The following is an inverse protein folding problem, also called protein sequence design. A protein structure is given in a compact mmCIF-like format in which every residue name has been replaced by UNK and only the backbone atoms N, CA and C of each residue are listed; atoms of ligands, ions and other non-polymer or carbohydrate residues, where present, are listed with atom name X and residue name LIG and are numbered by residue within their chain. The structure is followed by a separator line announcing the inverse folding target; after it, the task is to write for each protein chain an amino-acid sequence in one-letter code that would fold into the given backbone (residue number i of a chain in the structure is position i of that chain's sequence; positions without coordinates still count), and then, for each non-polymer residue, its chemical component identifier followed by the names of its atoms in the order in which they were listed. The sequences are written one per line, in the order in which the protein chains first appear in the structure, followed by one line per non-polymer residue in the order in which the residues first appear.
data_IF_649022654437
#
_entry.id   IF_649022654437
#
_cell.length_a   1.000
_cell.length_b   1.000
_cell.length_c   1.000
_cell.angle_alpha   90.00
_cell.angle_beta   90.00
_cell.angle_gamma   90.00
#
_symmetry.space_group_name_H-M   'P 1'
#
loop_
_entity.id
_entity.type
_entity.pdbx_description
1 polymer ?
#
# COMPACT_ATOMS: atom_id res chain seq x y z
N UNK A 1 7.79 9.48 -19.22
CA UNK A 1 7.56 9.99 -18.33
C UNK A 1 7.56 9.24 -16.86
N UNK A 2 7.29 9.47 -15.40
CA UNK A 2 7.21 8.78 -14.56
C UNK A 2 6.10 8.64 -14.45
N UNK A 3 4.83 8.83 -14.81
CA UNK A 3 3.45 8.50 -14.53
C UNK A 3 2.73 8.19 -15.83
N UNK A 4 3.78 7.41 -17.05
CA UNK A 4 3.23 6.81 -18.05
C UNK A 4 3.26 7.86 -19.00
N UNK A 5 2.45 7.37 -20.58
CA UNK A 5 2.29 8.51 -21.28
C UNK A 5 0.97 8.66 -22.20
N UNK A 6 -0.03 9.41 -22.46
CA UNK A 6 -1.48 9.40 -23.16
C UNK A 6 -0.97 9.89 -24.22
N UNK A 7 -1.45 9.07 -25.41
CA UNK A 7 -1.77 10.18 -26.63
C UNK A 7 -2.71 9.47 -27.58
N UNK A 8 -3.25 10.54 -27.96
CA UNK A 8 -4.43 10.94 -28.86
C UNK A 8 -4.63 11.36 -29.83
N UNK A 9 -4.90 10.30 -30.91
CA UNK A 9 -4.45 11.39 -32.82
C UNK A 9 -5.50 10.93 -33.36
N UNK A 10 -6.33 11.36 -33.56
CA UNK A 10 -7.25 11.43 -35.07
C UNK A 10 -7.50 12.97 -36.00
N UNK A 11 -8.39 12.28 -36.40
CA UNK A 11 -8.98 13.79 -37.45
C UNK A 11 -10.72 14.10 -36.48
N UNK A 12 -11.25 15.08 -35.59
CA UNK A 12 -12.40 15.20 -35.97
C UNK A 12 -12.72 16.23 -36.69
N UNK A 13 -14.31 16.35 -36.44
CA UNK A 13 -15.51 17.13 -37.53
C UNK A 13 -15.46 18.59 -35.70
N UNK A 14 -15.46 20.22 -36.49
CA UNK A 14 -15.76 20.59 -35.74
C UNK A 14 -17.19 21.29 -36.07
N UNK A 15 -17.56 22.03 -34.64
CA UNK A 15 -19.36 22.84 -34.91
C UNK A 15 -19.39 23.24 -36.53
N UNK A 16 -18.51 24.13 -36.93
CA UNK A 16 -18.34 24.56 -38.38
C UNK A 16 -18.22 23.75 -39.48
N UNK A 17 -18.40 22.36 -39.25
CA UNK A 17 -18.69 20.96 -39.88
C UNK A 17 -16.96 20.78 -40.90
N UNK A 18 -15.85 21.17 -40.43
CA UNK A 18 -14.47 21.41 -40.86
C UNK A 18 -13.65 20.32 -39.98
N UNK A 19 -13.09 19.10 -40.75
CA UNK A 19 -12.25 18.39 -40.06
C UNK A 19 -10.91 19.36 -39.81
N UNK A 20 -10.29 18.66 -38.70
CA UNK A 20 -9.42 19.32 -38.04
C UNK A 20 -8.82 18.02 -37.36
N UNK A 21 -7.30 18.13 -37.71
CA UNK A 21 -6.20 17.17 -36.93
C UNK A 21 -6.08 17.72 -35.77
N UNK A 22 -6.27 16.45 -34.88
CA UNK A 22 -6.07 16.62 -33.38
C UNK A 22 -5.03 15.75 -32.88
N UNK A 23 -3.48 15.99 -32.18
CA UNK A 23 -2.66 15.10 -31.68
C UNK A 23 -2.73 15.68 -30.19
N UNK A 24 -3.10 15.24 -29.09
CA UNK A 24 -2.54 15.47 -27.75
C UNK A 24 -2.36 14.80 -27.06
N UNK A 25 -0.73 14.91 -26.56
CA UNK A 25 0.10 13.86 -25.50
C UNK A 25 0.61 14.47 -24.83
N UNK A 26 0.20 14.00 -23.40
CA UNK A 26 0.34 14.26 -21.84
C UNK A 26 0.86 13.52 -21.18
N UNK A 27 1.31 13.62 -19.84
CA UNK A 27 2.04 13.28 -18.70
C UNK A 27 0.64 13.18 -17.97
N UNK A 28 0.26 11.77 -17.49
CA UNK A 28 -1.00 12.60 -16.17
C UNK A 28 -1.11 12.27 -14.89
N UNK A 29 -1.41 13.02 -13.97
CA UNK A 29 -1.44 13.41 -12.88
C UNK A 29 -0.74 12.25 -11.88
N UNK A 30 -1.29 10.72 -12.45
CA UNK A 30 -0.92 9.87 -11.97
C UNK A 30 -0.41 8.73 -12.41
N UNK A 31 0.29 7.72 -12.18
CA UNK A 31 0.92 7.13 -12.57
C UNK A 31 -0.08 5.73 -13.34
N UNK A 32 -0.08 5.56 -14.22
CA UNK A 32 -0.85 4.73 -15.20
C UNK A 32 -0.68 3.51 -15.33
N UNK A 33 -1.02 2.04 -14.95
CA UNK A 33 -0.34 0.63 -15.26
C UNK A 33 -1.29 -0.16 -16.33
N UNK A 34 -2.38 0.52 -17.26
CA UNK A 34 -2.98 0.33 -18.14
C UNK A 34 -2.36 0.31 -19.46
N UNK A 35 -2.39 -0.33 -19.96
CA UNK A 35 -1.82 -0.45 -21.47
C UNK A 35 -2.79 -0.38 -22.68
N UNK A 36 -2.88 0.57 -23.62
CA UNK A 36 -4.31 0.22 -24.17
C UNK A 36 -3.80 1.36 -25.56
N UNK A 37 -4.33 -0.02 -26.35
CA UNK A 37 -4.03 0.77 -27.98
C UNK A 37 -5.38 0.58 -28.68
N UNK A 38 -6.50 1.48 -29.13
CA UNK A 38 -7.42 1.19 -29.84
C UNK A 38 -7.65 2.68 -30.74
N UNK A 39 -8.37 2.21 -32.45
CA UNK A 39 -8.80 2.76 -33.15
C UNK A 39 -10.27 2.95 -33.43
N UNK A 40 -11.15 3.91 -32.90
CA UNK A 40 -12.30 4.13 -33.04
C UNK A 40 -12.83 4.96 -33.58
N UNK A 41 -14.58 5.59 -33.71
CA UNK A 41 -14.60 6.53 -34.50
C UNK A 41 -14.96 7.67 -32.79
N UNK A 42 -14.18 7.46 -31.98
CA UNK A 42 -14.33 7.86 -30.63
C UNK A 42 -13.26 8.04 -29.91
N UNK A 43 -12.87 9.35 -29.31
CA UNK A 43 -11.95 8.85 -28.20
C UNK A 43 -12.14 8.30 -27.29
N UNK A 44 -11.44 7.16 -26.50
CA UNK A 44 -11.34 6.58 -24.95
C UNK A 44 -11.11 7.20 -24.07
N UNK A 45 -11.63 7.50 -23.26
CA UNK A 45 -10.70 8.36 -22.21
C UNK A 45 -11.70 7.97 -20.61
N UNK A 46 -12.01 6.57 -20.92
CA UNK A 46 -12.32 5.61 -19.53
C UNK A 46 -11.44 5.35 -18.80
N UNK A 47 -10.02 5.24 -19.67
CA UNK A 47 -8.30 4.60 -18.19
C UNK A 47 -8.45 5.87 -17.31
N UNK A 48 -8.85 7.34 -18.27
CA UNK A 48 -8.33 8.34 -17.71
C UNK A 48 -9.20 9.11 -16.88
N UNK A 49 -10.96 8.30 -16.60
CA UNK A 49 -11.81 8.85 -16.04
C UNK A 49 -11.74 7.88 -14.60
N UNK A 50 -11.19 7.04 -14.69
CA UNK A 50 -10.66 5.95 -13.70
C UNK A 50 -9.92 6.53 -12.86
N UNK A 51 -8.85 7.15 -13.31
CA UNK A 51 -7.76 8.19 -12.49
C UNK A 51 -7.96 9.19 -11.89
N UNK A 52 -8.82 9.93 -12.48
CA UNK A 52 -9.81 11.12 -11.71
C UNK A 52 -10.73 10.64 -10.63
N UNK A 53 -11.33 9.71 -10.30
CA UNK A 53 -12.14 8.75 -9.25
C UNK A 53 -11.11 8.53 -8.64
N UNK A 54 -11.74 9.29 -6.78
CA UNK A 54 -11.24 9.20 -5.93
C UNK A 54 -10.96 7.43 -5.41
N UNK A 55 -9.87 7.39 -6.00
CA UNK A 55 -9.73 5.87 -4.94
C UNK A 55 -9.35 5.42 -4.14
N UNK A 56 -9.86 5.24 -2.89
CA UNK A 56 -9.83 4.86 -1.97
C UNK A 56 -8.34 4.74 -1.63
N UNK A 57 -7.39 5.45 -1.11
CA UNK A 57 -5.94 5.08 -0.61
C UNK A 57 -6.36 3.91 0.53
N UNK A 58 -5.46 2.54 0.65
CA UNK A 58 -5.61 1.52 1.48
C UNK A 58 -4.12 1.43 2.10
N UNK A 59 -4.16 1.55 3.33
CA UNK A 59 -2.89 0.74 3.96
C UNK A 59 -2.40 -0.42 3.88
N UNK A 60 -0.95 -0.91 3.95
CA UNK A 60 -0.62 -2.55 4.12
C UNK A 60 0.15 -2.73 5.06
N UNK A 61 0.27 -3.21 6.23
CA UNK A 61 1.13 -3.53 7.18
C UNK A 61 1.29 -5.14 6.86
N UNK A 62 2.30 -5.46 6.45
CA UNK A 62 3.00 -6.99 6.37
C UNK A 62 4.25 -7.35 7.19
N UNK A 63 3.71 -7.87 8.40
CA UNK A 63 4.47 -8.41 9.46
C UNK A 63 5.37 -10.20 8.76
N UNK A 64 6.36 -10.15 9.07
CA UNK A 64 6.99 -11.62 8.93
C UNK A 64 8.03 -11.32 10.28
N UNK A 65 8.61 -13.07 10.39
CA UNK A 65 9.19 -13.28 11.29
C UNK A 65 10.61 -12.92 10.60
N UNK A 66 11.05 -12.56 9.51
CA UNK A 66 11.88 -11.47 9.54
C UNK A 66 12.29 -10.44 8.93
N UNK A 67 10.91 -9.57 8.85
CA UNK A 67 10.67 -8.40 8.89
C UNK A 67 9.28 -7.56 9.09
N UNK A 68 9.38 -6.17 8.18
CA UNK A 68 8.20 -6.03 8.35
C UNK A 68 8.01 -4.84 6.63
N UNK A 69 6.86 -4.67 5.97
CA UNK A 69 6.74 -3.86 5.17
C UNK A 69 5.50 -3.24 5.18
N UNK A 70 5.63 -1.65 4.72
CA UNK A 70 4.58 -1.20 5.05
C UNK A 70 4.33 -0.53 3.41
N UNK A 71 2.97 -0.85 3.00
CA UNK A 71 2.90 -0.15 1.58
C UNK A 71 1.63 0.22 1.56
N UNK A 72 1.16 1.19 0.38
CA UNK A 72 -0.19 1.65 0.09
C UNK A 72 -0.70 1.14 -1.56
N UNK A 73 -1.80 0.50 -1.36
CA UNK A 73 -2.73 0.57 -2.69
C UNK A 73 -3.68 1.33 -2.85
N UNK A 74 -3.79 2.24 -4.08
CA UNK A 74 -4.53 3.57 -4.57
C UNK A 74 -5.07 2.86 -5.72
N UNK A 75 -6.54 2.48 -6.11
CA UNK A 75 -6.60 1.73 -7.55
C UNK A 75 -6.03 0.67 -7.71
N UNK A 76 -5.22 0.53 -8.71
CA UNK A 76 -4.58 -0.31 -8.99
C UNK A 76 -2.65 0.27 -8.82
N UNK A 77 -2.47 1.05 -8.42
CA UNK A 77 -1.17 1.79 -8.25
C UNK A 77 -0.77 0.76 -6.92
N UNK A 78 0.24 0.00 -6.74
CA UNK A 78 0.96 -0.07 -5.45
C UNK A 78 2.53 0.76 -5.06
N UNK A 79 2.38 1.03 -4.04
CA UNK A 79 3.44 1.89 -3.45
C UNK A 79 4.19 1.15 -2.22
N UNK A 80 5.37 0.77 -1.97
CA UNK A 80 6.39 0.44 -0.92
C UNK A 80 7.12 2.00 -0.19
N UNK A 81 6.11 1.67 1.32
CA UNK A 81 7.03 3.15 1.68
C UNK A 81 8.22 2.84 2.39
N UNK A 82 8.01 1.55 3.22
CA UNK A 82 8.85 1.26 3.41
C UNK A 82 9.24 -0.18 3.84
N UNK A 83 10.60 -0.85 4.26
CA UNK A 83 10.75 -2.05 4.66
C UNK A 83 12.08 -2.05 5.41
N UNK A 84 11.89 -3.01 6.63
CA UNK A 84 13.02 -3.03 7.06
C UNK A 84 13.45 -5.04 7.56
N UNK A 85 14.29 -5.65 7.62
CA UNK A 85 14.44 -7.15 8.30
C UNK A 85 14.81 -6.72 9.78
N UNK A 86 14.50 -8.38 10.38
CA UNK A 86 14.64 -8.22 11.62
C UNK A 86 14.94 -9.53 11.92
N UNK A 87 16.17 -10.02 12.72
CA UNK A 87 16.66 -11.04 12.97
C UNK A 87 15.97 -11.41 14.38
N UNK A 88 14.88 -12.20 14.99
CA UNK A 88 14.59 -12.79 15.59
C UNK A 88 15.04 -14.02 16.34
N UNK A 89 15.26 -13.85 17.91
CA UNK A 89 15.84 -15.67 17.77
C UNK A 89 15.03 -16.77 18.04
N UNK A 90 15.86 -17.60 17.58
CA UNK A 90 15.13 -19.38 16.88
C UNK A 90 14.64 -19.82 18.65
N UNK A 91 14.12 -20.42 18.68
CA UNK A 91 13.54 -21.82 19.50
C UNK A 91 15.10 -22.56 20.10
N UNK A 92 15.18 -22.41 20.87
CA UNK A 92 16.73 -23.46 22.00
C UNK A 92 16.28 -24.03 22.99
N UNK A 93 16.38 -25.48 22.98
CA UNK A 93 15.95 -26.40 24.28
C UNK A 93 17.46 -26.12 25.04
N UNK A 94 16.77 -27.15 26.38
CA UNK A 94 18.16 -27.13 27.63
C UNK A 94 18.46 -26.40 28.74
N UNK A 95 19.13 -26.46 29.32
CA UNK A 95 19.32 -25.94 30.83
C UNK A 95 19.21 -24.30 30.95
N UNK A 96 19.20 -23.53 29.63
CA UNK A 96 19.12 -22.47 29.71
C UNK A 96 17.49 -21.96 28.73
N UNK A 97 16.92 -22.88 28.82
CA UNK A 97 15.61 -22.43 27.87
C UNK A 97 14.90 -21.60 28.25
N UNK A 98 14.59 -21.23 29.78
CA UNK A 98 13.47 -20.47 30.20
C UNK A 98 14.29 -18.76 30.53
N UNK A 99 15.40 -18.91 30.20
CA UNK A 99 16.00 -17.74 29.56
C UNK A 99 16.23 -17.20 28.31
N UNK A 100 16.48 -18.20 27.19
CA UNK A 100 15.88 -18.29 25.73
C UNK A 100 14.47 -17.28 25.55
N UNK A 101 13.70 -18.69 25.97
CA UNK A 101 12.32 -17.78 26.05
C UNK A 101 12.13 -16.58 26.59
N UNK A 102 12.54 -16.36 27.36
CA UNK A 102 12.55 -14.48 27.99
C UNK A 102 12.91 -13.32 26.76
N UNK A 103 14.34 -13.82 26.74
CA UNK A 103 15.03 -12.95 25.35
C UNK A 103 14.39 -13.29 24.33
N UNK A 104 13.56 -13.94 23.88
CA UNK A 104 12.47 -13.93 22.47
C UNK A 104 11.31 -13.45 22.74
N UNK A 105 10.70 -13.60 23.73
CA UNK A 105 9.73 -12.29 24.23
C UNK A 105 9.56 -10.89 23.80
N UNK A 106 11.34 -10.47 24.78
CA UNK A 106 11.07 -9.45 25.14
C UNK A 106 11.99 -8.55 23.94
N UNK A 107 12.52 -9.44 22.50
CA UNK A 107 12.57 -9.50 20.87
C UNK A 107 11.48 -8.96 20.37
N UNK A 108 10.69 -10.02 20.31
CA UNK A 108 9.07 -9.86 19.96
C UNK A 108 8.14 -8.84 20.16
N UNK A 109 8.30 -8.33 21.52
CA UNK A 109 7.88 -7.39 21.83
C UNK A 109 8.28 -5.95 21.51
N UNK A 110 9.71 -5.70 21.32
CA UNK A 110 10.42 -4.90 20.66
C UNK A 110 9.97 -4.05 19.29
N UNK A 111 9.80 -5.44 18.65
CA UNK A 111 9.66 -5.33 17.17
C UNK A 111 8.45 -5.06 16.79
N UNK A 112 7.31 -5.55 17.71
CA UNK A 112 6.08 -5.36 17.42
C UNK A 112 5.84 -3.41 18.00
N UNK A 113 6.37 -3.37 19.06
CA UNK A 113 6.40 -1.78 19.35
C UNK A 113 7.16 -0.86 17.88
N UNK A 114 8.08 -1.67 17.66
CA UNK A 114 9.14 -1.11 16.59
C UNK A 114 8.08 -0.68 14.95
N UNK A 115 7.46 -1.72 14.53
CA UNK A 115 6.27 -1.92 13.68
C UNK A 115 5.55 -0.87 14.19
N UNK A 116 4.47 -0.85 15.24
CA UNK A 116 3.54 0.33 15.61
C UNK A 116 3.72 1.78 15.43
N UNK A 117 5.33 2.05 15.92
CA UNK A 117 5.74 3.30 15.97
C UNK A 117 5.96 3.75 14.49
N UNK A 118 6.42 2.67 13.28
CA UNK A 118 6.17 3.29 12.03
C UNK A 118 5.23 3.17 11.42
N UNK A 119 4.33 2.36 11.75
CA UNK A 119 2.65 2.76 11.58
C UNK A 119 2.39 3.64 11.57
N UNK A 120 2.59 4.11 12.72
CA UNK A 120 2.15 5.99 12.99
C UNK A 120 2.60 6.96 12.27
N UNK A 121 3.76 6.65 12.58
CA UNK A 121 4.70 7.51 10.92
C UNK A 121 4.49 7.39 10.09
N UNK A 122 3.46 6.66 9.43
CA UNK A 122 3.73 6.38 7.84
C UNK A 122 2.16 7.02 7.72
N UNK A 123 1.30 5.90 8.27
CA UNK A 123 -0.10 6.19 8.36
C UNK A 123 -0.95 7.41 8.89
N UNK A 124 0.02 7.92 9.49
CA UNK A 124 -0.76 9.82 10.35
C UNK A 124 -0.21 11.09 9.84
N UNK A 125 -0.73 11.37 9.17
CA UNK A 125 -0.20 13.04 8.74
C UNK A 125 -1.34 13.75 9.65
N UNK A 126 -0.56 15.22 10.32
CA UNK A 126 -1.15 16.27 10.78
C UNK A 126 -2.22 15.50 11.81
N UNK A 127 -2.32 14.63 12.48
CA UNK A 127 -3.02 13.98 13.88
C UNK A 127 -4.29 12.70 12.84
N UNK A 128 -4.18 12.86 11.59
CA UNK A 128 -5.32 12.15 10.99
C UNK A 128 -4.34 11.21 10.01
N UNK A 129 -5.19 9.90 10.04
CA UNK A 129 -5.28 8.96 9.26
C UNK A 129 -5.20 9.05 7.79
N UNK A 130 -4.05 9.47 6.95
CA UNK A 130 -4.00 9.67 5.73
C UNK A 130 -4.58 8.29 4.57
N UNK A 131 -5.20 6.78 4.85
CA UNK A 131 -5.62 6.24 4.49
C UNK A 131 -6.48 5.95 4.96
N UNK A 132 -7.51 5.20 3.90
CA UNK A 132 -9.15 5.03 4.21
C UNK A 132 -9.44 3.69 5.05
N UNK A 133 -8.53 2.85 5.30
CA UNK A 133 -8.05 2.12 5.76
C UNK A 133 -6.85 1.22 5.64
N UNK A 134 -6.82 0.03 7.03
CA UNK A 134 -5.65 -0.32 6.95
C UNK A 134 -5.56 -2.04 6.74
N UNK A 135 -4.97 -2.53 6.26
CA UNK A 135 -5.15 -3.75 5.89
C UNK A 135 -3.66 -4.68 7.03
N UNK A 136 -3.73 -5.18 8.00
CA UNK A 136 -2.81 -6.09 8.68
C UNK A 136 -2.20 -7.40 8.00
N UNK A 137 -1.07 -7.98 7.14
CA UNK A 137 -1.01 -8.72 6.94
C UNK A 137 0.31 -9.50 7.31
N UNK A 138 0.32 -11.20 7.36
CA UNK A 138 1.72 -11.76 8.32
C UNK A 138 1.46 -13.14 8.22
N UNK A 139 2.40 -13.51 8.58
CA UNK A 139 2.48 -15.03 9.04
C UNK A 139 2.69 -15.20 10.77
N UNK A 140 1.85 -16.36 11.07
CA UNK A 140 1.93 -16.44 12.15
C UNK A 140 1.05 -15.58 13.43
N UNK A 141 0.67 -15.38 14.69
CA UNK A 141 0.24 -14.64 15.21
C UNK A 141 0.12 -13.09 15.94
N UNK A 142 1.88 -12.64 15.07
CA UNK A 142 2.06 -11.48 14.84
C UNK A 142 1.20 -9.89 14.35
N UNK A 143 0.43 -10.02 13.32
CA UNK A 143 -0.63 -8.84 12.74
C UNK A 143 -2.02 -8.95 14.24
N UNK A 144 -2.17 -10.27 14.47
CA UNK A 144 -3.36 -10.32 15.76
C UNK A 144 -2.56 -9.66 17.17
N UNK A 145 -0.92 -9.80 17.37
CA UNK A 145 -0.17 -8.96 18.61
C UNK A 145 -0.37 -8.14 18.50
N UNK A 146 -0.36 -7.45 17.00
CA UNK A 146 0.07 -5.72 17.11
C UNK A 146 -1.52 -5.46 16.83
N UNK A 147 -2.32 -5.86 15.96
CA UNK A 147 -3.86 -5.41 16.45
C UNK A 147 -4.62 -5.34 17.86
N UNK A 148 -3.91 -6.43 18.90
CA UNK A 148 -4.40 -6.66 20.19
C UNK A 148 -4.00 -5.53 21.11
N UNK A 149 -2.79 -5.35 21.23
CA UNK A 149 -1.44 -4.39 21.22
C UNK A 149 -2.31 -3.35 22.22
N UNK A 150 -1.70 -2.62 23.18
CA UNK A 150 -2.09 -1.23 23.62
C UNK A 150 -1.15 -0.31 22.97
N UNK A 151 -0.05 -0.53 21.95
CA UNK A 151 1.24 -0.33 21.59
C UNK A 151 0.65 0.42 19.97
N UNK A 152 -0.61 -0.43 20.16
CA UNK A 152 -0.91 0.45 18.51
C UNK A 152 -1.76 1.15 18.58
N UNK A 153 -2.00 2.87 17.90
CA UNK A 153 -2.57 3.97 17.67
C UNK A 153 -3.76 3.44 17.47
N UNK A 154 -4.67 3.86 18.71
CA UNK A 154 -6.14 3.53 18.62
C UNK A 154 -6.77 3.83 17.31
N UNK A 155 -6.49 5.55 17.03
CA UNK A 155 -6.79 5.95 15.18
C UNK A 155 -6.44 5.16 14.48
N UNK A 156 -5.24 3.85 14.54
CA UNK A 156 -5.18 3.28 12.81
C UNK A 156 -6.08 2.25 13.14
N UNK A 157 -6.46 2.12 14.36
CA UNK A 157 -6.76 0.48 15.25
C UNK A 157 -8.29 0.19 14.58
N UNK A 158 -8.72 1.67 14.97
CA UNK A 158 -10.10 1.94 14.71
C UNK A 158 -10.74 2.37 12.38
N UNK A 159 -9.82 2.05 12.03
CA UNK A 159 -9.48 1.90 10.95
C UNK A 159 -8.71 0.45 10.09
N UNK A 160 -8.30 -0.45 10.64
CA UNK A 160 -8.10 -2.10 10.62
C UNK A 160 -9.88 -2.52 9.89
N UNK A 161 -9.35 -2.84 8.54
CA UNK A 161 -10.41 -3.76 8.02
C UNK A 161 -10.32 -5.28 8.34
N UNK A 162 -9.52 -5.59 7.94
CA UNK A 162 -9.19 -7.07 7.97
C UNK A 162 -7.97 -7.40 8.19
N UNK A 163 -7.69 -8.64 8.86
CA UNK A 163 -6.00 -9.46 9.27
C UNK A 163 -6.33 -10.76 8.34
N UNK A 164 -5.15 -10.58 7.05
CA UNK A 164 -4.90 -11.26 6.77
C UNK A 164 -4.17 -12.31 7.06
N UNK A 165 -4.22 -13.97 6.82
CA UNK A 165 -2.95 -14.75 6.52
C UNK A 165 -2.52 -14.86 5.13
N UNK A 166 -1.15 -14.52 5.53
CA UNK A 166 0.38 -14.55 4.06
C UNK A 166 1.17 -15.93 4.50
N UNK A 167 1.12 -16.85 3.41
CA UNK A 167 2.07 -17.89 3.62
C UNK A 167 3.14 -17.36 2.83
N UNK A 168 4.66 -17.02 2.80
CA UNK A 168 5.24 -16.57 2.25
C UNK A 168 6.71 -17.11 2.41
#
# INVERSE_FOLDING_TARGET
PNNGLVVYCGTIVTEEGKEKKVNIDFEPFKAINTSLYLCDNKFHTEALSELLESDNKFGFIVMDGNGALFGTLSGNTREVIHKFAVELPKKHGGQSALRFARLREEKRHNYVRKVAELAAQFFLTNDKVNVTGLILAGSADFKTELSQSDMFDNRLQTKVIKLVDVSY
#
